data_IF_619449640948
#
_entry.id   IF_619449640948
#
_cell.length_a   1.000
_cell.length_b   1.000
_cell.length_c   1.000
_cell.angle_alpha   90.00
_cell.angle_beta   90.00
_cell.angle_gamma   90.00
#
_symmetry.space_group_name_H-M   'P 1'
#
loop_
_entity.id
_entity.type
_entity.pdbx_description
1 polymer ?
#
# COMPACT_ATOMS: atom_id res chain seq x y z
N UNK A 1 -10.71 -7.94 -0.39
CA UNK A 1 -9.81 -7.38 0.21
C UNK A 1 -8.98 -9.35 0.33
N UNK A 2 -9.75 -9.90 0.67
CA UNK A 2 -9.38 -11.81 0.74
C UNK A 2 -8.24 -11.96 -0.01
N UNK A 3 -8.33 -11.86 -1.74
CA UNK A 3 -7.24 -11.88 -2.38
C UNK A 3 -6.14 -11.34 -2.00
N UNK A 4 -6.00 -10.41 -1.47
CA UNK A 4 -4.75 -9.06 -0.98
C UNK A 4 -4.29 -10.32 0.51
N UNK A 5 -5.39 -10.74 1.17
CA UNK A 5 -4.34 -10.86 2.48
C UNK A 5 -3.95 -12.41 2.21
N UNK A 6 -4.95 -12.95 1.09
CA UNK A 6 -4.42 -14.55 0.36
C UNK A 6 -2.66 -14.75 -0.44
N UNK A 7 -2.84 -13.72 -1.28
CA UNK A 7 -1.63 -13.28 -1.81
C UNK A 7 -0.30 -12.48 -1.29
N UNK A 8 -0.59 -11.58 -0.85
CA UNK A 8 0.21 -10.63 -0.34
C UNK A 8 1.11 -11.34 1.00
N UNK A 9 0.41 -11.84 1.68
CA UNK A 9 0.84 -12.62 2.89
C UNK A 9 2.13 -13.65 2.61
N UNK A 10 1.61 -14.53 1.40
CA UNK A 10 2.73 -15.29 1.21
C UNK A 10 4.07 -14.77 0.66
N UNK A 11 3.96 -13.99 -0.28
CA UNK A 11 4.91 -13.57 -1.66
C UNK A 11 5.54 -12.48 -0.56
N UNK A 12 7.16 -12.82 -0.17
CA UNK A 12 8.33 -12.29 0.23
C UNK A 12 8.83 -12.03 -0.92
N UNK A 13 9.45 -10.70 -1.53
CA UNK A 13 10.02 -9.83 -2.53
C UNK A 13 10.56 -8.67 -2.52
N UNK A 14 11.86 -8.15 -2.94
CA UNK A 14 12.82 -7.04 -2.43
C UNK A 14 12.15 -5.97 -2.90
N UNK A 15 10.74 -6.04 -4.12
CA UNK A 15 10.41 -5.07 -4.74
C UNK A 15 8.84 -5.21 -4.73
N UNK A 16 8.43 -5.97 -3.63
CA UNK A 16 7.46 -6.09 -3.76
C UNK A 16 6.59 -5.57 -1.95
N UNK A 17 6.03 -4.54 -1.81
CA UNK A 17 5.98 -4.25 0.04
C UNK A 17 5.18 -5.24 0.65
N UNK A 18 5.45 -5.18 1.68
CA UNK A 18 5.20 -6.77 2.29
C UNK A 18 3.92 -6.22 3.44
N UNK A 19 2.80 -7.17 3.33
CA UNK A 19 2.16 -7.39 4.17
C UNK A 19 2.49 -7.64 5.51
N UNK A 20 2.28 -7.31 6.78
CA UNK A 20 2.67 -7.45 7.91
C UNK A 20 1.45 -8.15 8.61
N UNK A 21 0.40 -7.75 8.12
CA UNK A 21 -0.74 -7.75 9.30
C UNK A 21 -2.12 -7.59 8.63
N UNK A 22 -3.29 -8.14 8.95
CA UNK A 22 -4.67 -6.94 8.75
C UNK A 22 -5.28 -7.34 10.60
N UNK A 23 -6.62 -6.36 10.63
CA UNK A 23 -7.59 -6.57 11.04
C UNK A 23 -8.82 -6.68 10.99
N UNK A 24 -9.50 -7.27 11.49
CA UNK A 24 -11.04 -7.39 10.74
C UNK A 24 -11.95 -7.26 12.28
N UNK A 25 -12.70 -6.32 12.64
CA UNK A 25 -13.79 -5.80 13.56
C UNK A 25 -14.89 -4.81 13.07
N UNK A 26 -15.80 -5.35 13.88
CA UNK A 26 -17.47 -4.90 13.39
C UNK A 26 -17.14 -4.46 11.72
N UNK A 27 -16.91 -5.21 10.73
CA UNK A 27 -17.12 -4.89 9.25
C UNK A 27 -15.73 -3.52 9.05
N UNK A 28 -14.69 -3.09 9.42
CA UNK A 28 -14.00 -2.55 9.29
C UNK A 28 -12.72 -3.75 9.25
N UNK A 29 -12.00 -3.32 7.59
CA UNK A 29 -11.07 -3.83 7.79
C UNK A 29 -9.64 -2.92 7.52
N UNK A 30 -8.49 -3.26 8.10
CA UNK A 30 -7.52 -2.90 8.28
C UNK A 30 -6.39 -3.98 7.55
N UNK A 31 -5.44 -3.22 6.88
CA UNK A 31 -4.34 -3.60 6.28
C UNK A 31 -3.18 -3.12 6.93
N UNK A 32 -1.92 -3.94 7.80
CA UNK A 32 -1.30 -3.29 8.02
C UNK A 32 0.30 -3.84 7.08
N UNK A 33 0.58 -2.55 6.45
CA UNK A 33 2.21 -2.91 5.38
C UNK A 33 3.10 -2.53 6.28
N UNK A 34 4.34 -2.58 5.54
CA UNK A 34 5.31 -2.30 5.56
C UNK A 34 5.89 -0.82 5.36
N UNK A 35 6.17 0.09 6.28
CA UNK A 35 6.21 1.54 5.77
C UNK A 35 7.24 2.18 4.73
N UNK A 36 6.76 2.67 3.79
CA UNK A 36 7.56 3.06 2.54
C UNK A 36 7.98 4.84 3.08
N UNK A 37 8.97 5.19 3.14
CA UNK A 37 9.38 6.33 3.75
C UNK A 37 9.42 7.54 3.01
N UNK A 38 9.59 6.82 1.48
CA UNK A 38 9.96 7.44 0.67
C UNK A 38 8.23 8.08 0.25
N UNK A 39 7.25 7.57 0.31
CA UNK A 39 5.81 7.65 -0.42
C UNK A 39 5.93 6.69 -1.17
N UNK A 40 4.57 7.23 -2.14
CA UNK A 40 4.29 6.45 -3.74
C UNK A 40 5.32 6.75 -4.70
N UNK A 41 5.35 5.83 -5.55
CA UNK A 41 5.65 6.17 -7.18
C UNK A 41 5.49 7.42 -7.94
N UNK A 42 3.87 7.91 -8.10
CA UNK A 42 3.16 8.76 -8.55
C UNK A 42 3.91 10.18 -7.91
N UNK A 43 3.86 10.17 -6.26
CA UNK A 43 4.45 11.36 -5.39
C UNK A 43 6.17 11.71 -6.08
N UNK A 44 6.65 10.39 -6.22
CA UNK A 44 8.09 10.49 -6.98
C UNK A 44 8.18 11.69 -8.58
N UNK A 45 6.65 10.59 -9.35
CA UNK A 45 7.38 11.27 -10.75
C UNK A 45 6.05 12.39 -11.19
N UNK A 46 4.85 12.68 -9.93
CA UNK A 46 3.70 14.12 -10.70
C UNK A 46 4.40 15.12 -9.49
N UNK A 47 5.59 15.27 -8.45
CA UNK A 47 5.27 15.93 -7.76
C UNK A 47 5.45 17.51 -7.92
N UNK A 48 5.72 17.81 -9.32
CA UNK A 48 6.04 19.02 -10.09
C UNK A 48 4.93 18.94 -11.08
N UNK A 49 3.76 17.95 -11.56
CA UNK A 49 2.99 18.34 -12.66
C UNK A 49 1.65 18.84 -11.72
N UNK A 50 1.20 19.01 -10.71
CA UNK A 50 0.50 19.93 -10.45
C UNK A 50 -0.03 21.51 -10.82
N UNK A 51 -0.15 21.39 -12.41
CA UNK A 51 -0.63 22.31 -12.44
C UNK A 51 -1.92 23.10 -11.82
N UNK A 52 -2.18 24.21 -11.64
CA UNK A 52 -3.29 24.09 -10.56
C UNK A 52 -4.46 24.04 -11.41
N UNK A 53 -5.45 23.54 -11.08
CA UNK A 53 -6.67 22.96 -11.54
C UNK A 53 -7.64 24.10 -11.24
N UNK A 54 -6.89 25.17 -12.18
CA UNK A 54 -8.14 26.02 -12.97
C UNK A 54 -9.89 25.50 -12.81
#
# INVERSE_FOLDING_TARGET
MQAEVDFLGQLHHPNLVKLIGYCIEDDQWLLVYEFMTRGSLENHLFRNSVQPKL
#
